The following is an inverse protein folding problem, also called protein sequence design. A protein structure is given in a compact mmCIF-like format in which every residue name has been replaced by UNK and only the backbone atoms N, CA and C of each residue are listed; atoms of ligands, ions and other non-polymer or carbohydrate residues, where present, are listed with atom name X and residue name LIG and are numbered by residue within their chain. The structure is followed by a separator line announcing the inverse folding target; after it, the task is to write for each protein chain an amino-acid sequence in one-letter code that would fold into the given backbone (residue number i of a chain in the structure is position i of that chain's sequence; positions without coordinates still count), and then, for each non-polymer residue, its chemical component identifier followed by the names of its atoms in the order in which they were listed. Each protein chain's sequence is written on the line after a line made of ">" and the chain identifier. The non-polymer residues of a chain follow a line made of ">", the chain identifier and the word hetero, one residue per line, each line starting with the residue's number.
data_IF_592327751746
#
_entry.id   IF_592327751746
#
_cell.length_a   1.000
_cell.length_b   1.000
_cell.length_c   1.000
_cell.angle_alpha   90.00
_cell.angle_beta   90.00
_cell.angle_gamma   90.00
#
_symmetry.space_group_name_H-M   'P 1'
#
loop_
_entity.id
_entity.type
_entity.pdbx_description
1 polymer ?
#
# COMPACT_ATOMS: atom_id res chain seq x y z
N UNK A 1 5.06 -1.62 5.59
CA UNK A 1 3.82 -1.31 5.72
C UNK A 1 3.50 0.05 5.93
N UNK A 2 2.28 0.31 6.02
CA UNK A 2 2.30 2.03 5.95
C UNK A 2 1.33 2.29 7.03
N UNK A 3 2.37 3.25 7.44
CA UNK A 3 1.75 4.21 8.34
C UNK A 3 1.35 5.72 7.93
N UNK A 4 0.41 6.14 8.32
CA UNK A 4 -0.24 7.24 7.64
C UNK A 4 -0.83 8.20 8.92
N UNK A 5 -0.36 9.58 8.87
CA UNK A 5 -0.37 10.54 9.92
C UNK A 5 -2.16 11.29 9.51
N UNK A 6 -3.08 10.87 9.85
CA UNK A 6 -4.74 11.47 9.24
C UNK A 6 -4.83 12.78 10.02
N UNK A 7 -3.67 13.13 11.26
CA UNK A 7 -4.12 14.09 12.11
C UNK A 7 -2.74 15.18 11.65
N UNK A 8 -2.99 17.13 11.89
CA UNK A 8 -2.18 17.60 11.48
C UNK A 8 -1.37 17.44 13.42
N UNK A 9 -0.65 18.36 12.95
CA UNK A 9 0.75 18.71 14.34
C UNK A 9 -0.58 19.25 15.78
N UNK A 10 -1.76 19.82 15.67
CA UNK A 10 -2.75 20.28 16.71
C UNK A 10 -3.61 18.94 16.85
N UNK A 11 -3.52 17.97 16.27
CA UNK A 11 -4.20 16.98 16.03
C UNK A 11 -5.90 17.17 15.71
N UNK A 12 -6.22 18.60 14.85
CA UNK A 12 -7.34 18.01 14.13
C UNK A 12 -6.85 17.09 12.69
N UNK A 13 -8.20 16.54 12.48
CA UNK A 13 -8.54 15.40 11.54
C UNK A 13 -7.78 16.35 9.67
N UNK A 14 -7.30 15.71 8.77
CA UNK A 14 -7.42 16.10 7.66
C UNK A 14 -8.24 15.80 6.48
N UNK A 15 -9.21 16.75 6.01
CA UNK A 15 -9.89 16.50 4.86
C UNK A 15 -9.10 15.90 3.98
N UNK A 16 -9.08 14.44 3.86
CA UNK A 16 -8.42 13.45 2.92
C UNK A 16 -8.79 13.90 1.24
N UNK A 17 -9.87 13.90 1.38
CA UNK A 17 -10.51 14.29 0.02
C UNK A 17 -10.32 15.43 -0.75
N UNK A 18 -9.76 16.09 -0.05
CA UNK A 18 -9.10 17.74 -0.75
C UNK A 18 -7.50 17.22 -1.28
N UNK A 19 -7.05 15.71 -0.95
CA UNK A 19 -6.01 15.51 -1.54
C UNK A 19 -5.60 14.39 -2.27
N UNK A 20 -7.05 14.41 -2.96
CA UNK A 20 -7.33 13.47 -3.97
C UNK A 20 -7.15 13.94 -5.47
N UNK A 21 -6.21 14.02 -6.18
CA UNK A 21 -6.37 14.43 -7.39
C UNK A 21 -7.00 13.44 -8.89
N UNK A 22 -7.89 14.21 -8.98
CA UNK A 22 -9.34 13.78 -10.04
C UNK A 22 -8.52 13.41 -11.19
N UNK A 23 -8.31 14.13 -11.80
CA UNK A 23 -7.64 14.60 -13.28
C UNK A 23 -6.22 13.64 -13.51
N UNK A 24 -6.10 12.76 -11.86
CA UNK A 24 -5.18 11.77 -12.46
C UNK A 24 -5.48 10.14 -12.35
N UNK A 25 -4.49 8.89 -12.55
CA UNK A 25 -5.09 7.60 -12.54
C UNK A 25 -3.73 6.80 -12.54
N UNK A 26 -3.83 5.87 -11.75
CA UNK A 26 -2.76 4.88 -12.15
C UNK A 26 -2.74 3.69 -13.02
N UNK A 27 -2.42 3.53 -14.19
CA UNK A 27 -2.52 2.79 -15.12
C UNK A 27 -2.30 1.13 -15.03
N UNK A 28 -2.79 0.14 -14.69
CA UNK A 28 -2.01 -1.09 -14.08
C UNK A 28 -3.02 -2.11 -15.16
N UNK A 29 -2.05 -3.09 -15.58
CA UNK A 29 -2.28 -4.25 -16.19
C UNK A 29 -2.92 -5.71 -15.41
N UNK A 30 -3.92 -6.04 -15.21
CA UNK A 30 -3.71 -7.79 -14.95
C UNK A 30 -4.60 -8.86 -15.75
N UNK A 31 -4.50 -9.78 -15.43
CA UNK A 31 -4.85 -10.94 -15.83
C UNK A 31 -6.20 -11.16 -15.12
N UNK A 32 -7.49 -11.08 -15.51
CA UNK A 32 -8.62 -11.68 -14.72
C UNK A 32 -9.44 -12.99 -15.83
N UNK A 33 -9.28 -14.06 -14.91
CA UNK A 33 -10.08 -14.96 -15.67
C UNK A 33 -9.56 -15.76 -16.91
N UNK A 34 -8.13 -15.38 -17.29
CA UNK A 34 -7.25 -16.00 -18.42
C UNK A 34 -7.40 -14.36 -19.37
N UNK A 35 -7.99 -13.12 -19.23
CA UNK A 35 -8.46 -12.32 -20.21
C UNK A 35 -7.11 -11.10 -19.46
N UNK A 36 -5.99 -10.23 -20.41
CA UNK A 36 -5.71 -9.41 -20.10
C UNK A 36 -6.56 -7.94 -20.18
N UNK A 37 -6.68 -7.23 -18.93
CA UNK A 37 -7.46 -6.22 -18.96
C UNK A 37 -6.94 -4.87 -18.40
N UNK A 38 -6.97 -3.60 -18.93
CA UNK A 38 -6.32 -2.70 -18.02
C UNK A 38 -7.37 -2.35 -17.31
N UNK A 39 -6.54 -1.27 -15.84
CA UNK A 39 -7.67 -0.92 -14.79
C UNK A 39 -7.09 0.32 -14.51
N UNK A 40 -7.77 1.17 -14.35
CA UNK A 40 -7.61 2.69 -13.61
C UNK A 40 -8.02 3.14 -12.06
N UNK A 41 -6.82 2.60 -11.50
CA UNK A 41 -7.00 2.77 -9.99
C UNK A 41 -6.69 4.48 -9.84
N UNK A 42 -7.78 4.56 -8.97
CA UNK A 42 -8.20 5.95 -8.33
C UNK A 42 -7.38 6.07 -7.52
N UNK A 43 -6.53 7.20 -7.81
CA UNK A 43 -4.81 7.71 -6.83
C UNK A 43 -5.59 8.09 -5.16
N UNK A 44 -4.96 7.98 -4.53
CA UNK A 44 -5.36 8.28 -2.89
C UNK A 44 -4.11 7.65 -1.86
N UNK A 45 -4.83 7.69 -0.68
CA UNK A 45 -3.43 7.29 0.30
C UNK A 45 -3.23 6.14 0.30
N UNK A 46 -4.06 4.86 0.39
CA UNK A 46 -4.16 3.58 0.13
C UNK A 46 -2.92 3.05 -0.77
N UNK A 47 -3.05 3.75 -2.04
CA UNK A 47 -2.00 3.77 -2.97
C UNK A 47 -0.67 4.51 -3.38
N UNK A 48 -0.84 5.77 -2.31
CA UNK A 48 0.49 5.91 -2.23
C UNK A 48 0.71 6.97 -3.35
N UNK A 49 -0.54 7.17 -3.66
CA UNK A 49 -0.76 8.49 -5.18
C UNK A 49 -1.62 9.52 -4.51
N UNK A 50 -1.57 9.92 -3.61
CA UNK A 50 -2.38 11.16 -2.67
C UNK A 50 -1.43 12.33 -3.36
N UNK A 51 -1.99 13.24 -4.00
CA UNK A 51 -1.38 14.35 -4.41
C UNK A 51 -1.00 15.35 -3.51
N UNK A 52 0.21 16.30 -3.37
CA UNK A 52 0.57 16.45 -2.30
C UNK A 52 1.22 16.18 -1.03
N UNK A 53 0.67 15.18 -0.58
CA UNK A 53 1.53 14.57 0.46
C UNK A 53 2.51 14.11 0.65
N UNK A 54 3.17 14.64 2.12
CA UNK A 54 4.64 14.41 1.91
C UNK A 54 5.25 12.92 1.70
N UNK A 55 5.29 11.97 1.65
CA UNK A 55 5.69 10.65 1.68
C UNK A 55 7.16 10.45 1.54
N UNK A 56 7.96 9.20 2.66
CA UNK A 56 8.89 9.56 3.34
C UNK A 56 9.08 7.85 3.28
N UNK A 57 10.07 7.17 2.21
CA UNK A 57 10.23 6.07 2.25
C UNK A 57 11.29 5.38 3.16
N UNK A 58 11.07 4.28 4.09
CA UNK A 58 11.92 4.38 5.38
C UNK A 58 12.26 2.61 5.24
N UNK A 59 13.75 2.56 5.05
CA UNK A 59 14.33 1.42 5.00
C UNK A 59 14.01 0.41 6.59
N UNK A 60 13.64 -0.75 6.58
CA UNK A 60 13.35 -1.56 7.73
C UNK A 60 13.56 -3.01 7.79
N UNK A 61 14.06 -3.64 8.83
CA UNK A 61 14.53 -4.78 8.82
C UNK A 61 13.97 -5.98 8.25
N UNK A 62 14.40 -6.66 7.40
CA UNK A 62 13.28 -7.71 6.86
C UNK A 62 12.61 -8.34 7.61
N UNK A 63 13.54 -9.32 9.16
CA UNK A 63 12.35 -9.35 10.09
C UNK A 63 11.07 -8.46 10.66
N UNK A 64 11.20 -7.53 10.51
CA UNK A 64 10.16 -6.67 10.40
C UNK A 64 8.63 -7.37 9.58
N UNK A 65 9.06 -7.59 8.78
CA UNK A 65 8.05 -7.85 7.67
C UNK A 65 8.50 -8.77 7.06
N UNK A 66 7.56 -9.98 7.06
CA UNK A 66 7.35 -11.47 6.83
C UNK A 66 6.44 -11.97 6.07
N UNK A 67 6.21 -11.48 5.34
CA UNK A 67 5.16 -11.86 3.92
C UNK A 67 5.15 -13.30 3.25
N UNK A 68 3.29 -13.84 3.54
CA UNK A 68 3.44 -15.10 2.55
C UNK A 68 2.50 -14.33 1.33
N UNK A 69 3.16 -14.97 0.17
CA UNK A 69 2.93 -14.81 -0.74
C UNK A 69 2.48 -16.11 -1.73
N UNK A 70 3.03 -17.38 -1.20
CA UNK A 70 2.85 -18.74 -1.59
C UNK A 70 2.50 -19.49 -0.65
N UNK A 71 2.08 -20.45 -1.16
CA UNK A 71 1.84 -21.70 -0.04
C UNK A 71 3.12 -22.18 0.20
N UNK A 72 4.69 -22.10 -0.61
CA UNK A 72 5.77 -22.20 -0.04
C UNK A 72 6.22 -21.58 0.92
N UNK A 73 5.63 -20.26 1.21
CA UNK A 73 6.25 -19.24 2.14
C UNK A 73 6.23 -19.34 3.38
N UNK A 74 4.89 -20.64 4.14
CA UNK A 74 4.28 -20.96 5.15
C UNK A 74 5.69 -22.21 5.40
N UNK A 75 6.48 -22.40 4.42
CA UNK A 75 7.42 -23.47 5.19
C UNK A 75 8.62 -23.15 5.75
N UNK A 76 8.83 -21.40 5.40
CA UNK A 76 9.89 -20.98 6.30
C UNK A 76 9.88 -20.52 7.77
N UNK A 77 11.11 -20.89 8.53
CA UNK A 77 10.87 -20.95 10.05
C UNK A 77 9.97 -19.71 10.28
N UNK A 78 9.84 -18.68 10.36
CA UNK A 78 9.71 -17.37 10.39
C UNK A 78 7.92 -18.07 11.02
N UNK A 79 7.67 -19.02 9.92
CA UNK A 79 5.92 -19.18 9.64
C UNK A 79 5.71 -20.69 10.36
N UNK A 80 6.79 -21.12 10.80
CA UNK A 80 6.70 -22.64 11.64
C UNK A 80 6.13 -22.32 13.19
N UNK A 81 5.48 -23.47 13.76
CA UNK A 81 5.48 -23.40 15.07
C UNK A 81 6.77 -23.51 15.96
N UNK A 82 6.60 -22.64 16.98
CA UNK A 82 7.95 -23.20 18.03
C UNK A 82 8.02 -25.08 18.41
N UNK A 83 9.38 -24.89 18.24
CA UNK A 83 9.59 -26.52 18.44
C UNK A 83 9.48 -26.47 19.88
#
# INVERSE_FOLDING_TARGET
>A
DLVCAVRDATGNPFDLSAYIDEETAIVTSKSVAGRDIRVLERPGLWNGAMAGWNTIFVEVPLETFTPVKSVLDLLRPEHQPPS
#
